data_IF_895313817025
#
_entry.id   IF_895313817025
#
_cell.length_a   1.000
_cell.length_b   1.000
_cell.length_c   1.000
_cell.angle_alpha   90.00
_cell.angle_beta   90.00
_cell.angle_gamma   90.00
#
_symmetry.space_group_name_H-M   'P 1'
#
loop_
_entity.id
_entity.type
_entity.pdbx_description
1 polymer ?
#
# COMPACT_ATOMS: atom_id res chain seq x y z
N UNK A 1 14.27 10.30 -7.65
CA UNK A 1 13.70 9.75 -8.51
C UNK A 1 12.98 10.21 -8.86
N UNK A 2 12.71 10.92 -10.40
CA UNK A 2 11.53 11.86 -10.99
C UNK A 2 10.73 10.87 -11.92
N UNK A 3 11.06 11.21 -13.08
CA UNK A 3 9.52 10.60 -13.86
C UNK A 3 9.81 9.03 -13.45
N UNK A 4 10.73 8.30 -13.64
CA UNK A 4 10.75 6.67 -13.46
C UNK A 4 10.12 6.32 -12.27
N UNK A 5 9.55 7.37 -11.36
CA UNK A 5 8.60 6.32 -10.34
C UNK A 5 7.78 6.80 -10.58
N UNK A 6 7.36 6.60 -12.18
CA UNK A 6 5.92 6.18 -12.84
C UNK A 6 5.94 4.35 -13.03
N UNK A 7 7.69 4.22 -13.01
CA UNK A 7 7.21 2.30 -13.39
C UNK A 7 6.64 1.82 -12.03
N UNK A 8 6.92 2.48 -11.16
CA UNK A 8 6.95 2.25 -9.49
C UNK A 8 5.20 1.72 -9.34
N UNK A 9 4.46 2.83 -9.77
CA UNK A 9 3.04 2.74 -10.26
C UNK A 9 2.77 2.15 -10.84
N UNK A 10 3.09 1.88 -11.92
CA UNK A 10 2.69 0.40 -13.27
C UNK A 10 3.43 -0.53 -12.92
N UNK A 11 4.45 -0.78 -11.82
CA UNK A 11 4.91 -2.29 -11.79
C UNK A 11 3.92 -2.73 -10.21
N UNK A 12 3.60 -1.54 -9.88
CA UNK A 12 2.99 -2.04 -8.67
C UNK A 12 1.60 -2.68 -8.97
N UNK A 13 0.42 -1.89 -9.50
CA UNK A 13 -0.78 -2.10 -10.63
C UNK A 13 -0.62 -3.53 -11.07
N UNK A 14 0.67 -3.49 -11.91
CA UNK A 14 0.63 -4.91 -12.98
C UNK A 14 0.40 -6.38 -11.79
N UNK A 15 1.17 -5.83 -11.00
CA UNK A 15 2.36 -7.20 -10.44
C UNK A 15 0.68 -7.17 -9.55
N UNK A 16 0.28 -6.32 -8.34
CA UNK A 16 -1.21 -6.55 -7.84
C UNK A 16 -2.24 -7.03 -8.48
N UNK A 17 -2.32 -7.03 -9.52
CA UNK A 17 -3.20 -7.22 -10.98
C UNK A 17 -3.08 -8.38 -11.24
N UNK A 18 -2.09 -8.98 -11.21
CA UNK A 18 -1.39 -10.61 -11.77
C UNK A 18 -1.51 -11.41 -10.11
N UNK A 19 -0.90 -10.50 -9.29
CA UNK A 19 -1.07 -11.51 -8.30
C UNK A 19 -2.72 -11.42 -7.61
N UNK A 20 -3.91 -10.96 -8.18
CA UNK A 20 -5.39 -11.38 -7.93
C UNK A 20 -5.82 -11.79 -8.64
N UNK A 21 -5.31 -12.46 -9.89
CA UNK A 21 -6.03 -13.10 -10.96
C UNK A 21 -5.18 -14.32 -10.93
N UNK A 22 -4.19 -14.77 -10.05
CA UNK A 22 -3.70 -16.32 -9.79
C UNK A 22 -4.06 -16.45 -8.46
N UNK A 23 -3.62 -16.29 -7.67
CA UNK A 23 -3.85 -15.93 -5.95
C UNK A 23 -5.01 -16.00 -5.17
N UNK A 24 -5.89 -14.99 -5.06
CA UNK A 24 -7.09 -14.43 -4.41
C UNK A 24 -8.22 -15.89 -5.18
N UNK A 25 -8.14 -16.33 -6.46
CA UNK A 25 -9.23 -16.98 -6.72
C UNK A 25 -8.38 -18.92 -5.91
N UNK A 26 -7.32 -18.85 -5.73
CA UNK A 26 -6.93 -20.13 -4.95
C UNK A 26 -6.81 -20.33 -3.58
N UNK A 27 -6.71 -18.68 -3.12
CA UNK A 27 -6.81 -18.45 -1.74
C UNK A 27 -8.23 -18.78 -0.90
N UNK A 28 -9.31 -18.46 -1.64
CA UNK A 28 -10.65 -18.01 -1.88
C UNK A 28 -11.29 -19.80 -1.40
N UNK A 29 -11.23 -20.50 -2.58
CA UNK A 29 -11.10 -22.02 -2.81
C UNK A 29 -10.51 -22.47 -1.10
N UNK A 30 -9.52 -22.23 -0.91
CA UNK A 30 -8.84 -22.73 0.26
C UNK A 30 -9.78 -22.40 1.65
N UNK A 31 -9.82 -21.10 1.42
CA UNK A 31 -10.54 -20.48 3.00
C UNK A 31 -11.86 -21.42 2.90
N UNK A 32 -12.44 -21.71 1.88
CA UNK A 32 -13.74 -22.39 2.32
C UNK A 32 -13.60 -23.45 2.29
N UNK A 33 -12.91 -24.16 1.46
CA UNK A 33 -12.43 -26.00 2.31
C UNK A 33 -11.89 -25.91 3.62
N UNK A 34 -11.68 -25.31 3.80
CA UNK A 34 -10.88 -25.28 5.30
C UNK A 34 -11.83 -24.67 6.54
N UNK A 35 -12.82 -23.75 6.24
CA UNK A 35 -13.45 -23.66 7.23
C UNK A 35 -12.91 -22.14 7.94
N UNK A 36 -11.63 -21.60 7.43
CA UNK A 36 -10.59 -21.08 8.32
C UNK A 36 -10.84 -19.51 8.11
N UNK A 37 -11.28 -18.65 9.29
CA UNK A 37 -11.77 -17.28 9.00
C UNK A 37 -10.21 -16.40 9.02
N UNK A 38 -8.65 -17.43 9.10
CA UNK A 38 -7.41 -16.41 9.18
C UNK A 38 -6.97 -16.99 8.42
N UNK A 39 -5.77 -16.01 7.97
CA UNK A 39 -4.68 -16.16 6.75
C UNK A 39 -3.66 -17.00 7.01
N UNK A 40 -3.38 -17.06 8.14
CA UNK A 40 -2.55 -17.64 8.91
C UNK A 40 -3.10 -19.15 8.97
N UNK A 41 -4.24 -19.54 9.40
CA UNK A 41 -5.18 -20.87 9.68
C UNK A 41 -5.39 -21.33 7.78
N UNK A 42 -5.97 -20.62 7.08
CA UNK A 42 -5.48 -21.04 5.34
C UNK A 42 -4.42 -21.16 5.00
N UNK A 43 -3.39 -20.60 5.16
CA UNK A 43 -2.03 -21.11 4.87
C UNK A 43 -1.22 -22.73 5.78
N UNK A 44 -1.91 -22.42 7.18
CA UNK A 44 -1.42 -23.67 7.79
C UNK A 44 -2.19 -25.26 7.26
N UNK A 45 -3.41 -25.43 7.04
CA UNK A 45 -3.99 -26.31 6.61
C UNK A 45 -3.99 -26.47 4.75
N UNK A 46 -3.02 -25.49 4.24
CA UNK A 46 -3.24 -25.61 2.78
C UNK A 46 -2.68 -27.09 1.99
N UNK A 47 -2.04 -27.92 2.85
CA UNK A 47 -1.31 -29.27 2.75
C UNK A 47 -2.48 -29.98 3.15
N UNK A 48 -3.39 -29.65 4.17
CA UNK A 48 -4.34 -30.99 4.43
C UNK A 48 -3.93 -31.54 5.66
N UNK A 49 -3.07 -31.26 6.39
CA UNK A 49 -2.90 -30.98 7.63
C UNK A 49 -2.52 -30.39 8.40
N UNK A 50 -3.25 -29.77 9.45
CA UNK A 50 -3.34 -28.64 10.14
C UNK A 50 -1.87 -28.29 11.15
N UNK A 51 -0.90 -28.03 10.05
CA UNK A 51 -0.07 -27.32 11.54
C UNK A 51 -0.24 -26.59 12.33
N UNK A 52 -0.47 -26.61 13.67
CA UNK A 52 -0.21 -25.25 14.51
C UNK A 52 0.62 -24.78 15.39
N UNK A 53 1.65 -25.56 14.62
CA UNK A 53 3.24 -24.87 14.99
C UNK A 53 3.14 -23.39 13.81
N UNK A 54 3.07 -23.95 12.07
CA UNK A 54 3.37 -23.11 11.45
C UNK A 54 2.25 -22.11 11.79
N UNK A 55 0.99 -22.02 11.99
CA UNK A 55 -0.20 -20.91 12.16
C UNK A 55 0.56 -19.50 13.25
N UNK A 56 1.16 -20.70 14.32
CA UNK A 56 1.58 -19.42 15.15
C UNK A 56 2.66 -18.51 15.21
N UNK A 57 3.53 -19.37 14.38
CA UNK A 57 5.15 -18.81 13.80
C UNK A 57 4.26 -17.57 12.46
N UNK A 58 3.40 -17.75 11.74
CA UNK A 58 2.92 -17.01 10.44
C UNK A 58 2.40 -15.36 11.48
N UNK A 59 1.31 -16.13 12.11
CA UNK A 59 0.13 -14.89 13.03
C UNK A 59 1.31 -14.26 13.85
N UNK A 60 2.46 -14.86 14.34
CA UNK A 60 3.76 -14.06 15.32
C UNK A 60 4.13 -12.99 14.37
N UNK A 61 5.07 -13.55 13.31
CA UNK A 61 5.77 -12.95 12.52
C UNK A 61 4.37 -11.81 11.81
N UNK A 62 3.37 -11.70 11.53
CA UNK A 62 2.42 -10.63 10.78
C UNK A 62 2.03 -9.70 12.20
N UNK A 63 1.50 -10.10 13.36
CA UNK A 63 1.70 -9.69 14.12
C UNK A 63 2.70 -8.23 14.30
N UNK A 64 3.75 -8.71 14.56
CA UNK A 64 5.31 -7.68 14.66
C UNK A 64 5.35 -7.22 13.41
N UNK A 65 5.11 -7.51 12.33
CA UNK A 65 5.36 -6.24 11.06
C UNK A 65 4.24 -5.77 10.76
N UNK A 66 2.72 -5.73 11.56
CA UNK A 66 1.51 -4.94 11.36
C UNK A 66 1.91 -3.84 12.27
N UNK A 67 2.68 -4.75 13.79
CA UNK A 67 2.67 -3.66 14.80
C UNK A 67 3.89 -1.97 14.38
N UNK A 68 5.50 -2.50 14.03
CA UNK A 68 5.64 -1.63 13.38
C UNK A 68 5.17 -1.18 12.15
N UNK A 69 4.59 -1.49 11.44
CA UNK A 69 3.74 -0.77 10.44
C UNK A 69 3.33 0.48 11.24
N UNK A 70 2.13 0.04 11.65
CA UNK A 70 1.07 1.14 12.92
C UNK A 70 2.36 2.00 13.45
N UNK A 71 3.18 1.85 14.01
CA UNK A 71 4.06 2.57 14.59
C UNK A 71 4.77 3.69 13.73
N UNK A 72 5.26 3.42 12.26
CA UNK A 72 6.05 3.85 10.85
C UNK A 72 4.79 4.65 10.83
N UNK A 73 3.36 4.54 10.30
CA UNK A 73 2.52 5.62 10.33
C UNK A 73 1.99 6.47 10.94
N UNK A 74 2.41 6.52 12.16
CA UNK A 74 2.01 6.99 13.67
C UNK A 74 3.12 8.40 13.63
N UNK A 75 4.14 7.68 13.59
CA UNK A 75 5.62 8.72 13.39
C UNK A 75 5.82 9.33 11.99
N UNK A 76 5.27 9.04 10.70
CA UNK A 76 4.93 9.80 9.63
C UNK A 76 3.63 11.01 9.77
N UNK A 77 2.73 11.12 10.68
CA UNK A 77 1.89 11.55 10.74
C UNK A 77 2.45 12.57 11.75
N UNK A 78 2.71 11.92 13.16
CA UNK A 78 3.62 13.20 14.04
C UNK A 78 4.67 13.89 13.47
N UNK A 79 5.58 13.62 12.03
CA UNK A 79 6.26 14.58 12.22
C UNK A 79 5.54 15.17 10.89
N UNK A 80 4.27 15.00 10.21
CA UNK A 80 3.59 16.00 9.56
C UNK A 80 3.27 17.35 10.26
N UNK A 81 2.10 17.14 11.41
CA UNK A 81 1.73 17.98 12.70
C UNK A 81 3.26 18.69 12.86
N UNK A 82 4.43 18.12 12.98
CA UNK A 82 5.23 18.46 13.57
C UNK A 82 6.07 20.00 12.58
N UNK A 83 5.77 19.68 11.19
CA UNK A 83 6.72 20.16 10.41
C UNK A 83 5.16 21.49 10.30
N UNK A 84 3.78 21.01 9.85
CA UNK A 84 2.76 22.20 10.08
C UNK A 84 2.24 23.04 11.10
N UNK A 85 2.61 22.71 12.28
CA UNK A 85 2.33 23.25 13.65
C UNK A 85 3.21 23.84 14.66
N UNK A 86 4.44 23.37 14.10
CA UNK A 86 5.82 23.45 14.89
C UNK A 86 5.27 23.02 16.57
N UNK A 87 4.78 21.70 16.26
CA UNK A 87 4.63 21.10 17.41
C UNK A 87 5.11 20.24 18.12
N UNK A 88 5.69 19.83 19.18
CA UNK A 88 6.46 18.69 19.33
C UNK A 88 5.89 17.12 19.24
N UNK A 89 7.02 17.10 18.73
CA UNK A 89 6.76 15.47 18.08
C UNK A 89 5.93 14.27 18.83
N UNK A 90 6.06 14.56 20.12
CA UNK A 90 5.59 13.30 21.13
C UNK A 90 3.96 13.75 20.47
N UNK A 91 3.43 14.82 20.94
CA UNK A 91 2.14 15.16 20.79
C UNK A 91 1.56 14.81 19.45
N UNK A 92 1.57 14.90 18.33
CA UNK A 92 1.24 14.15 17.35
C UNK A 92 1.19 12.84 16.86
N UNK A 93 2.02 12.25 17.61
CA UNK A 93 1.88 10.59 18.07
C UNK A 93 0.89 10.40 19.07
N UNK A 94 0.67 10.83 19.76
CA UNK A 94 -0.40 10.89 21.17
C UNK A 94 -1.76 10.88 20.66
N UNK A 95 -1.89 12.50 19.98
CA UNK A 95 -2.99 12.46 19.31
C UNK A 95 -3.66 11.50 18.26
N UNK A 96 -2.58 11.02 17.18
CA UNK A 96 -2.84 10.21 16.56
C UNK A 96 -3.41 8.55 17.00
N UNK A 97 -2.78 8.32 18.21
CA UNK A 97 -2.65 7.22 18.54
C UNK A 97 -4.56 7.23 19.46
N UNK A 98 -4.72 8.30 20.35
CA UNK A 98 -5.61 8.72 20.80
C UNK A 98 -6.77 8.16 19.77
N UNK A 99 -6.64 9.16 18.29
CA UNK A 99 -7.42 8.95 17.37
C UNK A 99 -8.47 7.94 17.25
N UNK A 100 -7.03 6.76 17.08
CA UNK A 100 -7.06 5.56 16.98
C UNK A 100 -7.93 4.78 17.74
N UNK A 101 -7.35 4.62 18.88
CA UNK A 101 -8.33 4.01 19.80
C UNK A 101 -9.99 4.30 20.17
N UNK A 102 -10.20 5.58 20.14
CA UNK A 102 -11.08 6.21 19.94
C UNK A 102 -12.28 5.45 18.83
N UNK A 103 -11.71 5.02 17.39
CA UNK A 103 -12.78 4.76 16.48
C UNK A 103 -12.61 3.65 16.83
N UNK A 104 -11.75 2.93 16.96
CA UNK A 104 -11.91 1.45 17.22
C UNK A 104 -12.51 0.63 18.05
N UNK A 105 -12.61 1.93 19.52
CA UNK A 105 -14.09 1.97 20.19
C UNK A 105 -15.39 1.68 19.95
N UNK A 106 -15.64 2.96 19.12
CA UNK A 106 -17.06 3.57 18.75
C UNK A 106 -17.80 2.35 17.51
N UNK A 107 -16.66 1.82 17.08
CA UNK A 107 -17.30 1.78 15.14
C UNK A 107 -17.35 0.41 14.95
N UNK A 108 -16.58 -0.55 15.48
CA UNK A 108 -16.40 -1.96 15.01
C UNK A 108 -16.06 -1.86 13.26
N UNK A 109 -16.74 -2.72 12.14
CA UNK A 109 -15.86 -2.73 10.74
C UNK A 109 -16.79 -1.95 9.95
N UNK A 110 -18.17 -1.41 10.53
CA UNK A 110 -18.87 -0.08 9.64
C UNK A 110 -18.53 0.52 9.73
N UNK A 111 -17.70 1.44 11.22
CA UNK A 111 -17.46 2.81 10.84
C UNK A 111 -15.90 2.79 10.36
N UNK A 112 -15.09 2.11 10.61
CA UNK A 112 -13.96 1.51 9.80
C UNK A 112 -14.16 1.81 8.68
N UNK A 113 -14.93 1.48 7.86
CA UNK A 113 -15.22 1.45 6.00
C UNK A 113 -15.81 3.03 5.96
N UNK A 114 -16.73 3.87 6.61
CA UNK A 114 -16.96 5.13 6.74
C UNK A 114 -15.48 5.89 6.54
N UNK A 115 -14.80 5.66 7.93
CA UNK A 115 -13.36 6.57 8.29
C UNK A 115 -12.84 6.37 6.60
N UNK A 116 -12.38 5.04 6.20
CA UNK A 116 -11.37 5.05 5.42
C UNK A 116 -12.01 5.98 3.89
N UNK A 117 -13.46 5.82 3.58
CA UNK A 117 -13.97 6.07 2.59
C UNK A 117 -13.59 7.84 2.44
N UNK A 118 -14.10 8.17 3.97
CA UNK A 118 -13.66 9.86 4.53
C UNK A 118 -12.45 10.40 4.32
N UNK A 119 -11.27 9.46 4.53
CA UNK A 119 -9.90 9.77 4.21
C UNK A 119 -9.58 9.60 2.66
N UNK A 120 -9.93 8.54 2.28
CA UNK A 120 -9.46 8.64 0.80
C UNK A 120 -9.87 9.76 -0.17
N UNK A 121 -11.27 10.05 -0.29
CA UNK A 121 -11.89 11.74 -0.63
C UNK A 121 -10.80 12.77 0.11
N UNK A 122 -10.45 12.73 1.54
CA UNK A 122 -9.38 13.62 1.65
C UNK A 122 -8.31 14.30 1.02
N UNK A 123 -7.38 12.96 1.04
CA UNK A 123 -6.58 12.70 0.23
C UNK A 123 -6.22 13.09 -0.86
N UNK A 124 -7.31 12.30 -1.77
CA UNK A 124 -7.31 12.99 -3.34
C UNK A 124 -7.27 14.27 -3.50
N UNK A 125 -8.38 14.91 -2.39
CA UNK A 125 -8.45 16.38 -2.84
C UNK A 125 -7.45 17.43 -2.27
N UNK A 126 -6.55 16.96 -1.25
CA UNK A 126 -5.35 17.10 -0.39
C UNK A 126 -4.43 17.33 -1.66
N UNK A 127 -4.10 16.33 -2.56
CA UNK A 127 -2.97 16.31 -3.51
C UNK A 127 -3.47 16.58 -4.82
N UNK A 128 -4.56 16.77 -5.46
CA UNK A 128 -4.88 17.76 -6.65
C UNK A 128 -5.02 19.26 -6.09
N UNK A 129 -5.02 19.81 -4.43
CA UNK A 129 -4.48 21.14 -4.31
C UNK A 129 -3.39 21.92 -4.26
N UNK A 130 -2.79 20.46 -3.74
CA UNK A 130 -1.24 20.18 -3.66
C UNK A 130 -0.52 20.89 -5.22
N UNK A 131 -1.11 19.58 -5.74
CA UNK A 131 -1.06 20.10 -7.46
C UNK A 131 -0.82 21.09 -7.97
N UNK A 132 -2.32 21.62 -8.05
CA UNK A 132 -2.76 23.04 -8.73
C UNK A 132 -1.60 23.90 -7.60
N UNK A 133 -1.56 24.36 -6.71
CA UNK A 133 -0.79 25.64 -5.65
C UNK A 133 0.85 25.38 -5.96
N UNK A 134 1.43 24.21 -6.35
CA UNK A 134 2.55 23.90 -6.82
C UNK A 134 2.92 24.11 -8.12
N UNK A 135 1.90 23.86 -9.45
CA UNK A 135 1.83 24.10 -10.80
C UNK A 135 2.09 25.77 -10.68
N UNK A 136 1.03 26.51 -10.19
CA UNK A 136 0.88 28.12 -10.44
C UNK A 136 1.96 28.80 -9.37
N UNK A 137 2.46 28.07 -8.62
CA UNK A 137 3.59 29.01 -7.63
C UNK A 137 4.77 28.63 -8.78
N UNK A 138 5.24 27.59 -9.07
CA UNK A 138 6.11 27.39 -10.55
C UNK A 138 6.04 28.19 -11.89
N UNK A 139 4.73 29.03 -12.06
CA UNK A 139 4.53 30.28 -12.93
C UNK A 139 3.59 29.30 -14.05
N UNK A 140 2.60 28.48 -13.51
CA UNK A 140 2.24 27.43 -14.79
C UNK A 140 2.90 26.23 -14.98
N UNK A 141 1.96 25.49 -15.81
CA UNK A 141 2.26 24.10 -16.66
C UNK A 141 3.97 24.36 -17.23
N UNK A 142 4.23 25.39 -17.76
CA UNK A 142 5.37 25.69 -18.56
C UNK A 142 6.44 25.86 -17.68
N UNK A 143 6.17 26.83 -16.65
CA UNK A 143 7.04 27.06 -15.97
C UNK A 143 7.56 25.95 -15.30
N UNK A 144 6.39 24.99 -14.49
CA UNK A 144 6.57 23.48 -13.79
C UNK A 144 7.15 22.60 -14.82
N UNK A 145 7.43 22.21 -15.75
CA UNK A 145 7.79 21.88 -17.09
C UNK A 145 9.30 22.20 -17.07
N UNK A 146 9.52 23.50 -17.02
CA UNK A 146 10.89 23.62 -17.09
C UNK A 146 11.80 23.61 -15.94
N UNK A 147 11.19 23.90 -14.58
CA UNK A 147 11.95 23.39 -13.36
C UNK A 147 12.22 22.10 -13.21
N UNK A 148 11.22 21.47 -13.91
CA UNK A 148 10.69 19.90 -14.10
C UNK A 148 12.71 19.01 -15.01
N UNK A 149 13.26 20.32 -16.20
CA UNK A 149 14.30 20.05 -16.86
C UNK A 149 15.46 20.34 -16.63
N UNK A 150 15.10 21.42 -15.33
CA UNK A 150 16.84 22.20 -15.00
C UNK A 150 17.17 21.14 -13.24
N UNK A 151 16.36 20.09 -13.42
CA UNK A 151 16.88 19.15 -12.09
C UNK A 151 16.90 17.99 -13.49
N UNK A 152 18.70 17.92 -13.62
CA UNK A 152 19.13 16.68 -14.07
C UNK A 152 18.85 15.27 -14.29
N UNK A 153 18.12 14.40 -14.96
CA UNK A 153 17.53 13.05 -14.97
C UNK A 153 16.30 13.13 -14.60
N UNK A 154 16.02 14.14 -13.84
CA UNK A 154 14.16 13.74 -13.48
C UNK A 154 13.10 13.78 -14.53
N UNK A 155 13.44 14.05 -15.76
CA UNK A 155 12.45 14.00 -16.35
C UNK A 155 12.65 12.58 -17.53
N UNK A 156 13.89 11.72 -17.10
CA UNK A 156 14.24 10.43 -17.57
C UNK A 156 12.97 9.27 -17.40
N UNK A 157 12.64 8.67 -17.90
CA UNK A 157 11.77 7.52 -18.15
C UNK A 157 11.97 6.02 -17.63
N UNK A 158 13.57 6.09 -17.53
CA UNK A 158 14.47 5.15 -16.41
C UNK A 158 15.73 5.72 -15.64
N UNK A 159 16.05 5.18 -14.49
CA UNK A 159 16.71 5.68 -13.42
C UNK A 159 18.07 5.96 -14.36
N UNK A 160 19.02 6.87 -13.77
CA UNK A 160 20.42 7.01 -14.96
C UNK A 160 21.39 5.71 -14.58
N UNK A 161 22.16 5.17 -15.65
CA UNK A 161 22.34 4.20 -15.49
C UNK A 161 23.50 3.79 -14.64
N UNK A 162 24.10 5.12 -13.64
CA UNK A 162 24.56 5.41 -12.46
C UNK A 162 24.01 4.86 -11.45
N UNK A 163 22.80 4.73 -11.33
CA UNK A 163 22.03 4.86 -10.35
C UNK A 163 21.34 3.27 -10.35
N UNK A 164 21.49 2.27 -11.60
CA UNK A 164 21.10 0.68 -11.85
C UNK A 164 22.16 -0.02 -11.35
N UNK A 165 21.73 -1.29 -10.65
CA UNK A 165 22.91 -2.37 -10.43
C UNK A 165 23.23 -3.23 -11.53
N UNK A 166 22.75 -3.26 -12.51
CA UNK A 166 23.13 -2.93 -14.18
C UNK A 166 22.98 -1.58 -15.06
N UNK A 167 23.91 -1.75 -15.53
CA UNK A 167 23.69 -0.21 -16.47
C UNK A 167 23.14 -0.66 -17.66
N UNK A 168 22.26 0.15 -18.36
CA UNK A 168 21.79 0.01 -19.95
C UNK A 168 20.04 -0.58 -19.74
N UNK A 169 19.38 -1.13 -20.96
CA UNK A 169 17.95 -1.40 -21.18
C UNK A 169 17.85 -2.73 -20.24
N UNK A 170 18.83 -3.26 -19.95
CA UNK A 170 18.51 -4.78 -18.98
C UNK A 170 18.20 -4.20 -17.60
N UNK A 171 18.77 -2.77 -17.20
CA UNK A 171 18.77 -2.38 -15.87
C UNK A 171 17.54 -2.18 -15.59
N UNK A 172 16.73 -1.11 -16.41
CA UNK A 172 15.60 -0.84 -16.68
C UNK A 172 14.53 -1.46 -16.52
N UNK A 173 14.63 -2.85 -17.58
CA UNK A 173 13.92 -3.82 -17.39
C UNK A 173 13.88 -4.59 -16.47
N UNK A 174 15.02 -4.89 -15.28
CA UNK A 174 15.54 -5.42 -14.34
C UNK A 174 14.58 -4.11 -13.01
N UNK A 175 14.72 -2.93 -13.54
CA UNK A 175 13.88 -2.04 -12.59
C UNK A 175 12.51 -1.97 -11.94
N UNK A 176 11.63 -2.25 -13.71
CA UNK A 176 10.26 -2.64 -13.45
C UNK A 176 9.75 -3.78 -13.51
N UNK A 177 10.12 -4.53 -13.48
CA UNK A 177 10.17 -6.36 -12.82
C UNK A 177 10.31 -6.29 -11.70
N UNK A 178 11.70 -5.79 -10.91
CA UNK A 178 11.48 -5.55 -9.54
C UNK A 178 10.48 -4.88 -8.78
N UNK A 179 9.59 -3.82 -9.65
CA UNK A 179 8.53 -3.16 -9.05
C UNK A 179 7.24 -4.26 -8.94
N UNK A 180 7.17 -4.80 -10.54
CA UNK A 180 6.50 -6.10 -10.34
C UNK A 180 6.29 -6.57 -9.50
N UNK A 181 7.32 -7.35 -9.00
CA UNK A 181 7.57 -8.85 -7.81
C UNK A 181 7.14 -8.17 -6.58
N UNK A 182 7.31 -6.45 -6.64
CA UNK A 182 7.14 -5.51 -5.21
C UNK A 182 5.27 -5.62 -4.95
N UNK A 183 4.68 -5.39 -6.33
CA UNK A 183 3.14 -5.61 -6.40
C UNK A 183 2.75 -7.16 -6.31
N UNK A 184 3.48 -8.11 -6.39
CA UNK A 184 3.03 -9.18 -6.04
C UNK A 184 3.22 -9.64 -4.55
N UNK A 185 4.55 -8.96 -3.82
CA UNK A 185 4.20 -9.06 -2.46
C UNK A 185 3.23 -8.59 -1.81
N UNK A 186 1.67 -8.09 -2.31
CA UNK A 186 0.69 -7.49 -1.73
C UNK A 186 -0.10 -8.87 -1.11
N UNK A 187 0.40 -9.56 -1.81
CA UNK A 187 -0.43 -11.14 -1.35
C UNK A 187 -0.10 -11.61 0.09
N UNK A 188 0.80 -11.43 0.58
CA UNK A 188 2.10 -11.67 1.72
C UNK A 188 1.12 -10.82 3.14
N UNK A 189 0.38 -10.05 2.45
CA UNK A 189 -0.09 -8.92 3.56
C UNK A 189 -1.61 -9.53 3.99
N UNK A 190 -1.40 -9.80 5.27
CA UNK A 190 -2.76 -10.75 6.09
C UNK A 190 -3.95 -9.22 6.21
N UNK A 191 -3.80 -8.18 6.42
CA UNK A 191 -4.73 -7.37 6.59
C UNK A 191 -5.58 -7.53 5.07
N UNK A 192 -5.14 -7.50 3.92
CA UNK A 192 -5.53 -7.26 2.98
C UNK A 192 -6.37 -7.91 2.70
N UNK A 193 -5.96 -9.64 2.37
CA UNK A 193 -5.99 -10.90 2.63
C UNK A 193 -7.12 -11.56 2.92
N UNK A 194 -7.38 -10.55 4.09
CA UNK A 194 -8.26 -11.18 5.22
C UNK A 194 -9.85 -10.62 4.66
N UNK A 195 -9.95 -9.25 3.90
CA UNK A 195 -10.84 -8.35 3.60
C UNK A 195 -11.18 -9.23 1.85
N UNK A 196 -10.24 -9.63 1.24
CA UNK A 196 -10.59 -10.59 0.10
C UNK A 196 -11.39 -11.97 0.60
N UNK A 197 -11.04 -12.68 1.30
CA UNK A 197 -11.49 -13.83 2.00
C UNK A 197 -13.21 -13.57 2.65
N UNK A 198 -13.51 -12.45 2.84
CA UNK A 198 -14.82 -12.17 3.62
C UNK A 198 -15.83 -11.88 2.75
N UNK A 199 -15.46 -11.59 1.08
CA UNK A 199 -16.24 -11.34 0.33
C UNK A 199 -17.26 -12.23 -0.21
N UNK A 200 -18.64 -12.61 0.03
CA UNK A 200 -19.15 -13.62 -0.60
C UNK A 200 -19.67 -13.94 -1.92
N UNK A 201 -19.18 -13.26 -2.98
CA UNK A 201 -19.64 -13.60 -3.81
C UNK A 201 -18.57 -13.25 -5.60
N UNK A 202 -18.38 -14.20 -6.15
CA UNK A 202 -17.30 -14.41 -7.30
C UNK A 202 -17.78 -12.86 -8.53
N UNK A 203 -18.85 -12.35 -8.37
CA UNK A 203 -18.95 -11.74 -9.40
C UNK A 203 -18.73 -10.25 -8.69
N UNK A 204 -18.71 -10.21 -6.96
CA UNK A 204 -18.20 -9.03 -6.57
C UNK A 204 -16.46 -9.36 -6.33
N UNK A 205 -16.40 -9.95 -6.43
CA UNK A 205 -14.45 -9.95 -6.66
C UNK A 205 -14.36 -9.45 -7.66
N UNK A 206 -15.07 -9.61 -9.26
CA UNK A 206 -14.33 -8.90 -10.37
C UNK A 206 -14.63 -7.97 -10.24
N UNK A 207 -15.65 -6.79 -9.49
CA UNK A 207 -15.62 -5.59 -9.07
C UNK A 207 -14.79 -4.95 -8.05
N UNK A 208 -14.71 -5.72 -7.21
CA UNK A 208 -13.59 -4.88 -6.37
C UNK A 208 -12.81 -5.18 -7.13
N UNK A 209 -12.19 -6.00 -7.38
CA UNK A 209 -10.52 -5.72 -8.48
C UNK A 209 -10.49 -4.71 -9.57
N UNK A 210 -11.59 -4.12 -9.74
CA UNK A 210 -11.48 -3.05 -10.87
C UNK A 210 -11.32 -1.53 -9.95
N UNK A 211 -11.68 -1.46 -8.55
CA UNK A 211 -12.19 -0.52 -7.86
C UNK A 211 -10.82 -0.41 -6.91
N UNK A 212 -10.38 -1.53 -6.44
CA UNK A 212 -8.35 -1.51 -6.16
C UNK A 212 -7.54 -1.46 -7.17
#
# INVERSE_FOLDING_TARGET
TGLAAIWLMFGWILGDFLSSLFVHRRLRLAATDTDEVSYAGVLANWYGDPNRQLQRVIGLLSLLFLLTYAGAQLVAGSKALQVLFDWPGWAGAVMGAVMVILYCFAGGIRASIWTDAAQSMVMISAMAILLTVAVTALGGLDGAVNELRSVEGFLNWFPADDSLVIPGAIGGLLFAAGWMFAGLSVIGQPHIMVRFMALEDASEMTRARLWY
#
